data_IF_946112379280
#
_entry.id   IF_946112379280
#
_cell.length_a   1.000
_cell.length_b   1.000
_cell.length_c   1.000
_cell.angle_alpha   90.00
_cell.angle_beta   90.00
_cell.angle_gamma   90.00
#
_symmetry.space_group_name_H-M   'P 1'
#
loop_
_entity.id
_entity.type
_entity.pdbx_description
1 polymer ?
#
# COMPACT_ATOMS: atom_id res chain seq x y z
N UNK A 1 -9.40 2.95 86.45
CA UNK A 1 -9.31 4.05 87.37
C UNK A 1 -10.16 4.91 86.57
N UNK A 2 -10.95 5.27 86.26
CA UNK A 2 -11.99 6.13 85.92
C UNK A 2 -11.90 7.28 85.18
N UNK A 3 -13.24 7.62 84.67
CA UNK A 3 -14.27 7.97 84.98
C UNK A 3 -15.13 8.36 83.67
N UNK A 4 -16.62 8.33 83.47
CA UNK A 4 -17.42 8.53 82.55
C UNK A 4 -17.61 10.26 82.86
N UNK A 5 -17.75 10.77 81.45
CA UNK A 5 -18.29 12.32 81.18
C UNK A 5 -19.21 13.17 80.19
N UNK A 6 -20.57 12.62 80.12
CA UNK A 6 -21.30 13.25 78.77
C UNK A 6 -21.92 14.70 79.76
N UNK A 7 -21.94 15.45 78.57
CA UNK A 7 -22.69 16.24 78.36
C UNK A 7 -22.73 17.18 76.96
N UNK A 8 -23.80 17.06 76.10
CA UNK A 8 -25.20 18.31 76.27
C UNK A 8 -24.55 19.20 75.53
N UNK A 9 -24.66 20.21 74.31
CA UNK A 9 -25.72 19.75 73.23
C UNK A 9 -25.88 21.38 72.37
N UNK A 10 -26.51 21.34 71.28
CA UNK A 10 -27.14 21.82 70.41
C UNK A 10 -26.21 22.54 69.01
N UNK A 11 -27.15 22.31 68.15
CA UNK A 11 -27.34 22.75 66.59
C UNK A 11 -26.40 23.59 66.07
N UNK A 12 -26.57 23.33 64.30
CA UNK A 12 -25.69 23.59 63.69
C UNK A 12 -26.22 23.55 61.85
N UNK A 13 -27.10 23.71 61.53
CA UNK A 13 -27.65 23.82 60.43
C UNK A 13 -26.69 23.22 58.96
N UNK A 14 -26.80 22.15 58.84
CA UNK A 14 -27.56 22.10 57.16
C UNK A 14 -26.25 22.98 56.04
N UNK A 15 -26.03 21.42 55.33
CA UNK A 15 -25.88 21.82 53.79
C UNK A 15 -26.07 19.89 53.27
N UNK A 16 -26.99 19.70 52.46
CA UNK A 16 -27.22 18.74 51.97
C UNK A 16 -26.68 18.88 50.39
N UNK A 17 -25.24 19.06 50.23
CA UNK A 17 -25.02 18.43 48.66
C UNK A 17 -25.81 17.21 48.36
N UNK A 18 -26.99 17.60 47.33
CA UNK A 18 -27.40 17.00 46.18
C UNK A 18 -26.29 16.27 45.24
N UNK A 19 -25.94 14.67 45.76
CA UNK A 19 -24.94 14.21 44.81
C UNK A 19 -25.76 13.22 43.49
N UNK A 20 -25.91 14.51 42.37
CA UNK A 20 -26.83 13.86 40.94
C UNK A 20 -25.80 12.72 40.43
N UNK A 21 -26.21 11.66 39.88
CA UNK A 21 -25.89 10.68 39.47
C UNK A 21 -24.95 11.47 38.03
N UNK A 22 -23.71 10.80 38.69
CA UNK A 22 -22.63 10.69 37.67
C UNK A 22 -23.26 10.07 36.31
N UNK A 23 -23.50 10.71 35.11
CA UNK A 23 -23.39 10.02 33.87
C UNK A 23 -22.31 9.56 33.40
N UNK A 24 -22.43 8.07 33.34
CA UNK A 24 -21.08 7.48 33.14
C UNK A 24 -21.73 7.93 31.11
N UNK A 25 -20.71 8.61 31.09
CA UNK A 25 -20.08 8.92 29.29
C UNK A 25 -19.71 7.57 28.92
N UNK A 26 -20.55 6.89 28.36
CA UNK A 26 -19.85 5.33 27.42
C UNK A 26 -19.06 6.16 26.14
N UNK A 27 -17.84 5.44 26.33
CA UNK A 27 -16.98 5.83 25.10
C UNK A 27 -17.69 5.87 23.99
N UNK A 28 -17.89 6.79 23.15
CA UNK A 28 -18.66 6.57 22.09
C UNK A 28 -17.94 5.20 21.35
N UNK A 29 -18.75 4.08 20.94
CA UNK A 29 -18.61 3.21 19.95
C UNK A 29 -17.55 3.72 18.45
N UNK A 30 -16.84 3.85 18.62
CA UNK A 30 -16.10 3.68 17.46
C UNK A 30 -16.61 2.89 15.91
N UNK A 31 -17.70 3.40 15.36
CA UNK A 31 -18.33 2.19 14.59
C UNK A 31 -17.59 1.17 13.86
N UNK A 32 -17.89 0.03 14.57
CA UNK A 32 -16.69 -1.33 14.18
C UNK A 32 -16.98 -1.20 12.40
N UNK A 33 -15.83 -0.97 11.50
CA UNK A 33 -15.92 -1.21 10.45
C UNK A 33 -15.99 -2.57 9.72
N UNK A 34 -16.53 -2.40 8.51
CA UNK A 34 -17.03 -3.75 8.45
C UNK A 34 -16.25 -4.50 7.15
N UNK A 35 -15.59 -5.86 6.98
CA UNK A 35 -14.98 -6.09 5.84
C UNK A 35 -15.70 -6.44 4.32
N UNK A 36 -15.32 -5.75 4.31
CA UNK A 36 -15.67 -5.57 2.91
C UNK A 36 -15.55 -6.36 1.43
N UNK A 37 -15.88 -6.65 0.50
CA UNK A 37 -15.55 -7.33 -0.39
C UNK A 37 -15.65 -6.53 -1.87
N UNK A 38 -14.68 -6.10 -2.21
CA UNK A 38 -14.29 -4.93 -3.24
C UNK A 38 -14.45 -5.84 -4.75
N UNK A 39 -14.91 -4.95 -6.15
CA UNK A 39 -14.66 -5.82 -7.37
C UNK A 39 -13.31 -5.39 -7.51
N UNK A 40 -13.18 -6.67 -8.57
CA UNK A 40 -11.44 -6.34 -9.49
C UNK A 40 -11.64 -6.74 -10.61
N UNK A 41 -11.17 -6.07 -11.43
CA UNK A 41 -10.85 -5.84 -12.93
C UNK A 41 -9.80 -6.69 -13.24
N UNK A 42 -9.67 -7.19 -14.48
CA UNK A 42 -8.33 -7.55 -14.99
C UNK A 42 -8.49 -6.80 -16.58
N UNK A 43 -7.53 -6.07 -16.71
CA UNK A 43 -7.51 -5.24 -18.06
C UNK A 43 -6.08 -6.03 -18.67
N UNK A 44 -5.47 -7.33 -17.95
CA UNK A 44 -4.25 -7.50 -18.52
C UNK A 44 -4.17 -8.36 -19.73
N UNK A 45 -3.20 -7.82 -20.80
CA UNK A 45 -3.30 -8.61 -22.11
C UNK A 45 -1.90 -9.84 -22.30
N UNK A 46 -1.86 -9.96 -23.57
CA UNK A 46 -0.74 -10.86 -24.16
C UNK A 46 0.10 -10.05 -24.31
N UNK A 47 1.34 -10.62 -23.82
CA UNK A 47 2.81 -9.36 -24.26
C UNK A 47 4.27 -10.44 -24.52
N UNK A 48 4.82 -10.10 -25.15
CA UNK A 48 6.15 -11.59 -25.70
C UNK A 48 7.09 -10.51 -25.07
N UNK A 49 7.24 -9.24 -24.46
CA UNK A 49 8.09 -8.25 -24.31
C UNK A 49 8.33 -8.70 -22.72
N UNK A 50 9.15 -9.54 -22.02
CA UNK A 50 9.15 -9.65 -20.26
C UNK A 50 9.41 -8.41 -19.91
N UNK A 51 9.91 -7.20 -20.22
CA UNK A 51 10.37 -6.22 -19.91
C UNK A 51 8.72 -4.99 -19.41
N UNK A 52 7.89 -5.30 -19.99
CA UNK A 52 6.48 -4.72 -20.67
C UNK A 52 5.73 -5.16 -19.66
N UNK A 53 4.86 -4.11 -18.63
CA UNK A 53 4.05 -4.45 -17.63
C UNK A 53 2.77 -4.32 -18.74
N UNK A 54 2.24 -5.96 -18.54
CA UNK A 54 1.03 -6.32 -19.15
C UNK A 54 0.10 -6.34 -18.18
N UNK A 55 0.21 -7.16 -17.06
CA UNK A 55 -0.96 -7.30 -16.13
C UNK A 55 -1.08 -6.00 -15.51
N UNK A 56 -2.30 -5.85 -15.55
CA UNK A 56 -3.22 -4.61 -14.38
C UNK A 56 -4.26 -5.52 -14.25
N UNK A 57 -4.32 -5.16 -12.85
CA UNK A 57 -5.29 -5.39 -12.21
C UNK A 57 -6.04 -4.26 -10.94
N UNK A 58 -7.51 -3.88 -11.69
CA UNK A 58 -7.88 -2.49 -10.93
C UNK A 58 -8.70 -3.18 -9.57
N UNK A 59 -8.76 -2.43 -8.72
CA UNK A 59 -9.76 -2.28 -7.65
C UNK A 59 -10.59 -1.57 -6.98
N UNK A 60 -11.98 -1.80 -7.02
CA UNK A 60 -12.89 -0.49 -7.25
C UNK A 60 -14.10 -1.00 -5.96
N UNK A 61 -14.34 0.25 -5.34
CA UNK A 61 -15.15 0.09 -4.11
C UNK A 61 -15.51 1.48 -3.66
N UNK A 62 -16.49 1.94 -4.01
CA UNK A 62 -17.52 3.39 -3.22
C UNK A 62 -17.25 3.31 -1.84
N UNK A 63 -17.30 2.21 -0.73
CA UNK A 63 -17.25 2.30 0.16
C UNK A 63 -15.76 2.21 1.33
N UNK A 64 -14.97 1.57 0.41
CA UNK A 64 -13.66 1.36 1.27
C UNK A 64 -13.13 2.41 1.53
N UNK A 65 -12.71 2.57 2.77
CA UNK A 65 -11.53 3.62 3.48
C UNK A 65 -10.11 2.85 3.92
N UNK A 66 -10.30 1.35 4.19
CA UNK A 66 -8.57 1.19 4.49
C UNK A 66 -8.41 -0.38 4.08
N UNK A 67 -7.54 -0.37 3.71
CA UNK A 67 -6.99 -2.00 3.08
C UNK A 67 -5.70 -2.07 3.44
N UNK A 68 -4.98 -3.00 3.62
CA UNK A 68 -3.11 -3.98 3.86
C UNK A 68 -2.83 -4.46 2.49
N UNK A 69 -1.74 -3.70 1.26
CA UNK A 69 -1.08 -4.53 0.53
C UNK A 69 0.28 -4.80 1.16
N UNK A 70 0.53 -6.51 1.02
CA UNK A 70 1.93 -6.79 1.44
C UNK A 70 2.35 -7.13 0.11
N UNK A 71 3.70 -6.87 0.16
CA UNK A 71 4.84 -7.79 -0.37
C UNK A 71 5.38 -9.28 0.49
N UNK A 72 5.42 -10.39 -0.19
CA UNK A 72 5.53 -11.44 0.07
C UNK A 72 6.62 -12.26 -0.56
N UNK A 73 7.44 -12.79 0.23
CA UNK A 73 8.48 -13.90 -0.80
C UNK A 73 7.50 -14.48 -1.33
N UNK A 74 8.43 -15.05 -2.63
CA UNK A 74 7.78 -16.67 -3.64
C UNK A 74 7.70 -17.48 -2.28
N UNK A 75 6.85 -18.69 -2.86
CA UNK A 75 6.34 -19.75 -1.65
C UNK A 75 8.06 -20.58 -1.57
N UNK A 76 8.92 -20.67 -3.27
CA UNK A 76 9.90 -21.00 -3.43
C UNK A 76 11.31 -20.71 -2.84
N UNK A 77 10.93 -19.29 -2.86
CA UNK A 77 12.13 -18.07 -1.85
C UNK A 77 13.49 -19.43 -1.13
N UNK A 78 13.22 -20.12 -0.22
CA UNK A 78 13.82 -20.94 0.48
C UNK A 78 15.02 -22.11 -0.77
N UNK A 79 14.80 -21.85 -1.88
CA UNK A 79 15.38 -23.00 -2.40
C UNK A 79 16.30 -22.11 -4.14
N UNK A 80 16.34 -20.79 -3.48
CA UNK A 80 17.50 -19.94 -4.02
C UNK A 80 18.50 -19.46 -4.02
N UNK A 81 19.50 -20.36 -4.84
CA UNK A 81 20.94 -20.49 -4.23
C UNK A 81 21.44 -19.08 -4.79
N UNK A 82 21.13 -18.83 -5.68
CA UNK A 82 21.71 -17.50 -6.42
C UNK A 82 20.57 -16.69 -6.99
N UNK A 83 19.94 -15.43 -7.11
CA UNK A 83 18.93 -14.51 -7.68
C UNK A 83 19.73 -14.40 -9.33
N UNK A 84 18.08 -14.19 -9.77
CA UNK A 84 18.32 -13.58 -11.03
C UNK A 84 17.31 -12.58 -11.53
N UNK A 85 17.69 -11.61 -11.93
CA UNK A 85 17.30 -9.84 -11.60
C UNK A 85 17.40 -9.12 -13.14
N UNK A 86 18.36 -9.92 -13.89
CA UNK A 86 18.93 -9.15 -14.95
C UNK A 86 18.08 -9.03 -16.03
N UNK A 87 17.79 -7.58 -16.46
CA UNK A 87 16.53 -7.62 -17.37
C UNK A 87 16.34 -8.44 -18.86
N UNK A 88 15.54 -8.53 -19.25
CA UNK A 88 14.98 -9.87 -20.52
C UNK A 88 14.68 -8.65 -21.73
N UNK A 89 15.32 -7.97 -22.48
CA UNK A 89 14.72 -6.86 -23.44
C UNK A 89 14.76 -7.80 -24.52
N UNK A 90 14.41 -9.56 -24.67
CA UNK A 90 14.28 -10.24 -25.92
C UNK A 90 12.83 -9.71 -26.31
N UNK A 91 12.04 -9.62 -27.59
CA UNK A 91 10.73 -9.15 -28.22
C UNK A 91 10.52 -7.96 -27.38
N UNK A 92 11.21 -7.18 -27.14
CA UNK A 92 10.69 -5.76 -26.70
C UNK A 92 10.68 -4.63 -27.52
N UNK A 93 9.73 -3.79 -28.24
CA UNK A 93 9.63 -1.97 -28.43
C UNK A 93 9.09 -1.36 -27.75
N UNK A 94 10.53 -0.90 -27.50
CA UNK A 94 10.10 0.90 -26.65
C UNK A 94 10.80 2.06 -27.26
N UNK A 95 10.67 1.89 -28.59
CA UNK A 95 10.53 2.51 -29.44
C UNK A 95 9.92 3.87 -29.89
N UNK A 96 8.57 4.29 -28.86
CA UNK A 96 7.69 4.47 -28.94
C UNK A 96 7.21 5.57 -27.42
N UNK A 97 8.18 5.05 -26.78
CA UNK A 97 8.07 5.49 -25.26
C UNK A 97 8.49 7.08 -24.94
N UNK A 98 7.46 8.14 -25.12
CA UNK A 98 8.20 9.12 -24.43
C UNK A 98 9.00 9.66 -23.22
N UNK A 99 9.85 10.46 -23.77
CA UNK A 99 10.65 10.83 -23.43
C UNK A 99 11.18 11.99 -23.00
N UNK A 100 10.96 13.11 -21.82
CA UNK A 100 11.29 13.90 -21.13
C UNK A 100 12.37 14.28 -20.59
N UNK A 101 13.56 14.84 -20.94
CA UNK A 101 14.62 15.10 -20.20
C UNK A 101 14.88 15.74 -19.25
N UNK A 102 15.75 15.75 -18.58
CA UNK A 102 15.64 15.66 -17.29
C UNK A 102 17.71 16.33 -16.78
N UNK A 103 18.04 16.79 -15.33
CA UNK A 103 19.20 16.65 -15.24
C UNK A 103 19.44 15.63 -13.96
N UNK A 104 20.14 14.85 -14.38
CA UNK A 104 20.52 13.51 -13.49
C UNK A 104 20.82 13.90 -12.54
N UNK A 105 20.65 13.27 -11.18
CA UNK A 105 20.70 13.91 -9.68
C UNK A 105 20.33 12.76 -9.28
N UNK A 106 20.88 12.31 -7.84
CA UNK A 106 20.91 11.40 -6.86
C UNK A 106 21.17 12.46 -5.26
N UNK A 107 20.42 12.30 -4.83
CA UNK A 107 20.35 13.08 -3.32
C UNK A 107 19.64 12.38 -1.99
N UNK A 108 20.33 11.87 -1.29
CA UNK A 108 19.76 11.66 -0.03
C UNK A 108 19.44 13.00 1.11
N UNK A 109 18.07 13.26 1.20
CA UNK A 109 17.37 14.32 1.50
C UNK A 109 17.10 14.12 2.96
N UNK A 110 16.45 12.54 3.08
CA UNK A 110 16.31 12.91 4.73
C UNK A 110 17.05 11.27 5.45
N UNK A 111 17.29 11.42 6.44
CA UNK A 111 18.27 9.88 7.06
C UNK A 111 18.31 10.26 9.15
N UNK A 112 18.23 8.83 9.36
CA UNK A 112 18.00 8.24 10.56
C UNK A 112 19.01 7.60 10.81
N UNK A 113 19.98 7.11 11.82
CA UNK A 113 20.75 5.59 11.89
C UNK A 113 19.69 4.63 11.40
N UNK A 114 18.42 4.10 11.33
CA UNK A 114 18.13 3.17 10.86
C UNK A 114 17.51 3.38 9.24
N UNK A 115 16.80 4.78 9.20
CA UNK A 115 16.34 4.65 8.26
C UNK A 115 16.76 5.48 7.18
N UNK A 116 16.59 5.82 5.66
CA UNK A 116 17.05 7.09 4.84
C UNK A 116 16.08 7.11 3.49
N UNK A 117 15.90 8.37 3.03
CA UNK A 117 15.07 8.80 1.73
C UNK A 117 16.57 8.98 0.72
N UNK A 118 15.69 8.22 -0.29
CA UNK A 118 17.43 8.69 -1.65
C UNK A 118 16.22 9.28 -2.63
N UNK A 119 16.54 10.11 -3.52
CA UNK A 119 15.81 10.83 -4.60
C UNK A 119 16.66 10.60 -5.87
N UNK A 120 15.92 10.11 -6.76
CA UNK A 120 16.98 9.94 -8.14
C UNK A 120 16.23 11.00 -9.14
N UNK A 121 16.88 11.03 -10.11
CA UNK A 121 16.53 12.23 -11.37
C UNK A 121 17.42 11.54 -12.31
N UNK A 122 16.85 11.12 -13.46
CA UNK A 122 17.33 10.15 -14.56
C UNK A 122 17.55 11.04 -15.88
N UNK A 123 18.50 11.01 -16.62
CA UNK A 123 18.47 12.19 -17.65
C UNK A 123 17.38 12.34 -18.86
N UNK A 124 16.24 11.09 -18.49
CA UNK A 124 15.01 10.98 -19.04
C UNK A 124 13.87 10.56 -18.18
N UNK A 125 12.67 10.87 -18.73
CA UNK A 125 11.34 9.89 -17.88
C UNK A 125 10.32 10.20 -18.99
N UNK A 126 9.37 8.84 -18.43
CA UNK A 126 8.24 8.87 -19.60
C UNK A 126 7.24 9.95 -19.53
N UNK A 127 7.33 10.63 -18.26
CA UNK A 127 5.99 11.90 -18.02
C UNK A 127 6.77 12.97 -17.33
N UNK A 128 6.50 14.37 -17.39
CA UNK A 128 7.10 15.67 -16.69
C UNK A 128 6.89 15.46 -15.41
N UNK A 129 8.22 16.16 -15.02
CA UNK A 129 8.24 15.61 -13.32
C UNK A 129 8.11 17.16 -12.33
N UNK A 130 7.16 17.16 -11.75
CA UNK A 130 6.71 18.01 -10.59
C UNK A 130 5.93 18.04 -9.62
N UNK A 131 6.60 16.69 -8.51
CA UNK A 131 5.53 16.34 -7.56
C UNK A 131 6.57 16.33 -6.61
N UNK A 132 6.28 17.68 -5.59
CA UNK A 132 7.34 17.53 -4.62
C UNK A 132 6.89 16.58 -3.25
N UNK A 133 8.21 16.42 -3.00
CA UNK A 133 8.22 15.10 -1.98
C UNK A 133 8.71 16.05 -0.77
N UNK A 134 7.94 15.98 0.31
CA UNK A 134 8.35 16.41 1.88
C UNK A 134 8.68 15.46 2.70
N UNK A 135 9.84 16.41 3.62
CA UNK A 135 10.07 15.53 4.91
C UNK A 135 9.94 16.50 6.10
N UNK A 136 8.85 16.60 7.05
CA UNK A 136 9.13 17.75 7.67
C UNK A 136 9.14 19.40 6.83
N UNK A 137 10.34 20.24 7.44
CA UNK A 137 10.19 21.43 6.67
C UNK A 137 11.09 21.48 4.81
N UNK A 138 11.53 20.45 5.09
CA UNK A 138 12.28 20.07 3.65
C UNK A 138 11.33 19.52 2.55
N UNK A 139 11.21 20.70 1.44
CA UNK A 139 10.76 20.31 0.36
C UNK A 139 11.59 19.60 -0.83
N UNK A 140 11.68 18.71 -1.30
CA UNK A 140 12.15 18.08 -3.19
C UNK A 140 11.16 18.35 -3.89
N UNK A 141 12.06 18.43 -5.15
CA UNK A 141 11.15 18.69 -6.40
C UNK A 141 11.97 17.79 -7.82
N UNK A 142 11.67 17.60 -8.36
CA UNK A 142 11.79 16.70 -9.57
C UNK A 142 12.94 15.33 -9.52
N UNK A 143 12.00 14.90 -8.32
CA UNK A 143 12.60 13.43 -8.56
C UNK A 143 11.49 12.65 -9.32
N UNK A 144 12.43 11.89 -10.02
CA UNK A 144 11.59 10.30 -10.87
C UNK A 144 10.89 8.90 -10.06
N UNK A 145 12.37 8.80 -8.75
CA UNK A 145 12.20 8.13 -8.29
C UNK A 145 12.64 8.50 -6.69
N UNK A 146 11.98 8.00 -5.83
CA UNK A 146 12.27 7.97 -4.36
C UNK A 146 12.61 6.37 -3.56
N UNK A 147 13.59 6.04 -3.34
CA UNK A 147 13.59 5.04 -2.59
C UNK A 147 13.78 5.53 -0.52
N UNK A 148 13.01 4.35 -0.16
CA UNK A 148 13.18 4.39 1.30
C UNK A 148 14.22 2.73 1.56
N UNK A 149 15.17 3.27 2.12
CA UNK A 149 16.29 1.96 2.65
C UNK A 149 16.29 2.44 4.18
N UNK A 150 16.72 0.91 4.64
CA UNK A 150 17.28 0.52 6.46
C UNK A 150 18.57 0.19 6.18
N UNK A 151 18.93 0.23 7.74
CA UNK A 151 19.95 -0.66 8.02
C UNK A 151 19.37 -1.92 8.46
N UNK A 152 19.76 -3.16 8.29
CA UNK A 152 19.67 -4.47 8.19
C UNK A 152 20.72 -5.34 8.48
N UNK A 153 21.15 -5.93 9.61
CA UNK A 153 22.35 -6.73 9.72
C UNK A 153 23.65 -6.22 9.07
N UNK A 154 23.84 -5.09 9.33
CA UNK A 154 25.01 -3.94 9.10
C UNK A 154 24.74 -3.42 7.73
N UNK A 155 23.57 -3.46 6.66
CA UNK A 155 23.75 -3.80 5.41
C UNK A 155 22.72 -2.22 5.28
N UNK A 156 23.04 -1.90 4.10
CA UNK A 156 21.47 -1.07 3.49
C UNK A 156 20.80 -1.40 2.26
N UNK A 157 19.60 -1.75 2.96
CA UNK A 157 18.73 -2.30 2.62
C UNK A 157 17.45 -1.79 2.05
N UNK A 158 17.48 -1.77 0.54
CA UNK A 158 16.51 -0.81 -0.11
C UNK A 158 15.04 -1.95 -0.13
N UNK A 159 14.10 -1.43 0.82
CA UNK A 159 12.75 -1.81 1.51
C UNK A 159 11.29 -1.15 0.11
N UNK A 160 11.61 0.06 -0.16
CA UNK A 160 10.69 0.28 -0.92
C UNK A 160 10.93 1.37 -1.55
N UNK A 161 10.20 1.30 -2.70
CA UNK A 161 10.27 2.55 -3.97
C UNK A 161 8.82 3.00 -4.36
N UNK A 162 8.84 4.32 -4.79
CA UNK A 162 8.26 5.17 -5.55
C UNK A 162 8.52 6.00 -6.44
N UNK A 163 7.83 6.06 -7.37
CA UNK A 163 7.94 7.16 -8.47
C UNK A 163 7.19 8.40 -8.28
N UNK A 164 7.31 9.35 -7.70
CA UNK A 164 6.10 10.30 -7.37
C UNK A 164 5.76 11.35 -8.90
N UNK A 165 5.78 10.74 -10.63
CA UNK A 165 5.69 11.63 -11.74
C UNK A 165 4.17 10.61 -11.85
N UNK A 166 4.16 9.30 -11.41
CA UNK A 166 3.43 8.65 -12.16
C UNK A 166 2.48 7.72 -10.99
N UNK A 167 3.00 7.44 -9.99
CA UNK A 167 2.14 7.12 -8.85
C UNK A 167 2.39 5.26 -8.60
N UNK A 168 3.58 4.61 -8.83
CA UNK A 168 3.64 3.46 -9.12
C UNK A 168 4.80 3.02 -8.02
N UNK A 169 4.32 2.59 -7.25
CA UNK A 169 5.33 1.73 -5.96
C UNK A 169 5.91 0.47 -6.07
N UNK A 170 6.69 0.57 -5.55
CA UNK A 170 7.36 -1.64 -5.30
C UNK A 170 8.01 -1.15 -3.98
N UNK A 171 7.16 -3.02 -3.33
CA UNK A 171 8.29 -3.11 -2.19
C UNK A 171 8.70 -4.47 -2.26
N UNK A 172 9.33 -5.09 -1.16
CA UNK A 172 9.95 -5.99 -1.15
C UNK A 172 10.28 -6.62 0.42
N UNK A 173 10.29 -7.38 0.87
CA UNK A 173 10.73 -7.78 2.11
C UNK A 173 11.92 -7.65 2.06
N UNK A 174 12.66 -8.19 3.49
CA UNK A 174 13.68 -8.05 3.92
C UNK A 174 14.42 -9.46 3.38
N UNK A 175 16.20 -9.56 2.53
CA UNK A 175 16.37 -10.66 2.09
C UNK A 175 16.38 -11.81 3.10
N UNK A 176 15.67 -12.77 2.72
CA UNK A 176 15.35 -13.81 3.24
C UNK A 176 17.13 -14.99 3.30
N UNK A 177 17.54 -15.20 4.91
CA UNK A 177 18.38 -15.99 5.41
C UNK A 177 19.34 -14.79 5.05
N UNK A 178 20.58 -15.66 4.17
CA UNK A 178 21.78 -15.19 3.79
C UNK A 178 22.25 -14.54 2.37
N UNK A 179 20.53 -14.62 1.58
CA UNK A 179 20.55 -13.63 0.28
C UNK A 179 21.38 -12.07 0.51
N UNK A 180 21.84 -11.58 -0.41
CA UNK A 180 22.21 -10.53 -0.16
C UNK A 180 21.18 -9.10 -0.78
N UNK A 181 20.31 -9.67 -1.27
CA UNK A 181 19.23 -8.68 -1.72
C UNK A 181 18.42 -9.77 -2.64
N UNK A 182 16.94 -9.23 -2.77
CA UNK A 182 15.85 -9.46 -3.47
C UNK A 182 15.68 -9.08 -4.26
N UNK A 183 14.79 -8.97 -5.66
CA UNK A 183 14.22 -7.93 -6.61
C UNK A 183 12.91 -7.38 -6.33
N UNK A 184 11.99 -6.77 -7.02
CA UNK A 184 11.25 -5.77 -6.44
C UNK A 184 9.86 -6.50 -7.42
N UNK A 185 9.99 -7.23 -8.48
CA UNK A 185 8.75 -7.68 -8.88
C UNK A 185 7.81 -6.33 -9.53
N UNK A 186 6.85 -6.73 -9.57
CA UNK A 186 4.83 -5.63 -9.48
C UNK A 186 5.65 -4.48 -8.42
N UNK A 187 4.55 -3.56 -8.92
CA UNK A 187 4.13 -2.42 -8.81
C UNK A 187 2.81 -2.18 -8.39
N UNK A 188 2.60 -1.49 -7.54
CA UNK A 188 1.01 -0.71 -7.11
C UNK A 188 0.76 0.31 -7.09
N UNK A 189 -0.10 0.58 -6.86
CA UNK A 189 -0.96 2.02 -7.01
C UNK A 189 -1.80 2.21 -6.01
N UNK A 190 -2.03 3.74 -5.57
CA UNK A 190 -2.74 3.66 -4.28
C UNK A 190 -3.38 5.20 -4.52
N UNK A 191 -4.81 5.41 -4.71
CA UNK A 191 -5.40 6.30 -5.30
C UNK A 191 -6.45 6.59 -6.19
N UNK A 192 -6.68 7.87 -6.80
CA UNK A 192 -7.83 7.59 -7.93
C UNK A 192 -6.60 7.10 -9.01
N UNK A 193 -6.77 5.66 -9.59
CA UNK A 193 -6.21 5.23 -10.58
C UNK A 193 -6.59 5.69 -12.01
N UNK A 194 -6.19 6.49 -12.95
CA UNK A 194 -6.32 6.78 -14.26
C UNK A 194 -5.65 6.87 -15.24
N UNK A 195 -6.28 6.18 -16.45
CA UNK A 195 -5.32 5.35 -17.83
C UNK A 195 -5.27 6.75 -18.60
N UNK A 196 -3.91 6.84 -18.81
CA UNK A 196 -3.42 7.94 -20.09
C UNK A 196 -2.76 6.71 -20.60
N UNK A 197 -2.02 6.94 -20.99
CA UNK A 197 -0.66 5.74 -21.83
C UNK A 197 -0.61 4.57 -20.93
N UNK A 198 -0.87 4.75 -19.79
CA UNK A 198 -0.69 3.60 -18.98
C UNK A 198 -1.08 3.82 -17.44
N UNK A 199 -1.60 3.41 -16.93
CA UNK A 199 -1.86 3.56 -15.37
C UNK A 199 -1.29 4.77 -14.23
N UNK A 200 -1.91 5.56 -13.92
CA UNK A 200 -1.16 6.77 -13.17
C UNK A 200 -2.18 6.92 -11.78
N UNK A 201 -1.46 7.71 -10.76
CA UNK A 201 -1.85 8.24 -10.23
C UNK A 201 -1.73 9.49 -10.00
N UNK A 202 -1.89 10.64 -10.01
CA UNK A 202 -1.59 11.96 -10.27
C UNK A 202 -1.32 12.83 -8.98
N UNK A 203 -0.40 12.84 -8.31
CA UNK A 203 -0.20 13.27 -6.95
C UNK A 203 0.07 14.90 -7.41
N UNK A 204 -0.51 15.62 -6.10
CA UNK A 204 -0.23 17.13 -5.84
C UNK A 204 0.97 17.11 -5.11
N UNK A 205 1.35 16.36 -4.12
CA UNK A 205 1.87 15.74 -3.18
C UNK A 205 2.24 14.95 -2.54
N UNK A 206 3.79 14.28 -2.34
CA UNK A 206 4.21 13.17 -1.70
C UNK A 206 4.66 13.73 -0.07
N UNK A 207 4.04 13.04 1.03
CA UNK A 207 4.92 13.99 2.42
C UNK A 207 5.21 12.93 2.69
N UNK A 208 6.38 12.28 3.61
CA UNK A 208 7.11 11.50 4.51
C UNK A 208 7.07 11.77 6.15
N UNK A 209 6.03 11.04 7.04
CA UNK A 209 6.12 11.35 8.19
C UNK A 209 6.95 10.74 8.93
N UNK A 210 8.22 11.13 9.36
CA UNK A 210 9.00 10.39 9.87
C UNK A 210 8.52 9.24 11.38
N UNK A 211 8.06 9.91 12.00
CA UNK A 211 7.69 9.48 13.37
C UNK A 211 6.80 8.28 13.29
N UNK A 212 5.87 8.02 12.43
CA UNK A 212 5.27 7.32 12.44
C UNK A 212 5.26 6.53 10.73
N UNK A 213 6.64 6.84 10.40
CA UNK A 213 6.92 6.36 9.38
C UNK A 213 5.60 5.87 8.13
N UNK A 214 5.12 7.10 7.72
CA UNK A 214 3.79 7.07 7.10
C UNK A 214 4.16 8.12 5.81
N UNK A 215 3.69 7.80 4.82
CA UNK A 215 3.84 8.51 3.36
C UNK A 215 2.29 8.72 3.52
N UNK A 216 2.08 10.34 3.36
CA UNK A 216 0.84 11.12 2.90
C UNK A 216 0.71 11.31 1.39
N UNK A 217 -0.06 10.57 0.84
CA UNK A 217 -0.53 11.14 -0.29
C UNK A 217 -1.26 12.35 -0.75
N UNK A 218 -1.36 12.97 -1.41
CA UNK A 218 -2.16 14.19 -1.83
C UNK A 218 -2.69 14.27 -3.42
N UNK A 219 -3.95 13.90 -3.73
CA UNK A 219 -4.29 13.38 -4.78
C UNK A 219 -4.47 14.67 -5.52
N UNK A 220 -4.34 14.87 -6.61
CA UNK A 220 -4.53 16.17 -7.35
C UNK A 220 -6.19 16.14 -7.99
N UNK A 221 -6.96 14.65 -8.31
CA UNK A 221 -7.96 14.28 -8.71
C UNK A 221 -8.84 14.44 -7.38
N UNK A 222 -10.20 15.24 -7.60
CA UNK A 222 -11.25 14.95 -6.18
C UNK A 222 -10.31 15.56 -4.99
N UNK A 223 -9.33 15.63 -4.63
CA UNK A 223 -8.66 17.07 -3.76
C UNK A 223 -8.41 15.80 -2.56
N UNK A 224 -8.66 14.62 -2.36
CA UNK A 224 -8.39 13.64 -1.79
C UNK A 224 -7.32 13.36 -1.47
N UNK A 225 -7.04 12.36 -0.37
CA UNK A 225 -5.52 11.73 -0.16
C UNK A 225 -5.44 10.57 1.11
N UNK A 226 -4.89 10.04 0.40
CA UNK A 226 -4.41 8.45 0.90
C UNK A 226 -3.53 8.70 2.33
N UNK A 227 -3.25 7.91 3.25
CA UNK A 227 -1.89 7.75 4.26
C UNK A 227 -1.74 5.75 3.77
N UNK A 228 -0.11 5.63 3.42
CA UNK A 228 0.75 4.37 3.85
C UNK A 228 1.07 4.19 4.82
N UNK A 229 1.09 3.83 5.61
CA UNK A 229 2.06 3.33 7.34
C UNK A 229 2.67 2.18 6.63
N UNK A 230 4.06 2.65 7.27
CA UNK A 230 5.00 0.93 6.99
C UNK A 230 4.45 0.40 8.35
N UNK A 231 3.87 -0.95 8.34
CA UNK A 231 3.11 -1.60 9.85
C UNK A 231 4.03 -2.90 9.91
N UNK A 232 4.68 -3.64 8.88
CA UNK A 232 5.55 -4.34 9.52
C UNK A 232 6.90 -4.52 8.08
N UNK A 233 8.28 -4.97 8.66
CA UNK A 233 9.30 -4.90 7.47
C UNK A 233 9.87 -6.38 8.48
N UNK A 234 9.84 -7.75 8.07
CA UNK A 234 10.82 -8.47 8.07
C UNK A 234 11.22 -9.65 6.99
N UNK A 235 11.80 -10.51 7.41
CA UNK A 235 11.78 -11.69 6.12
C UNK A 235 10.91 -12.35 5.72
N UNK A 236 9.55 -12.33 6.37
CA UNK A 236 8.38 -12.98 5.60
C UNK A 236 7.88 -12.35 4.70
N UNK A 237 7.61 -10.87 5.08
CA UNK A 237 6.77 -9.78 4.28
C UNK A 237 6.98 -8.28 4.70
N UNK A 238 6.73 -7.62 3.94
CA UNK A 238 6.93 -6.00 4.06
C UNK A 238 4.84 -5.53 3.82
N UNK A 239 4.84 -5.02 5.05
CA UNK A 239 3.03 -4.74 4.97
C UNK A 239 2.64 -3.08 5.20
N UNK A 240 1.84 -2.86 4.30
CA UNK A 240 1.59 -1.61 4.35
C UNK A 240 0.06 -1.19 4.46
N UNK A 241 -0.25 -0.52 5.91
CA UNK A 241 -1.57 -0.47 6.24
C UNK A 241 -2.08 1.15 5.19
N UNK A 242 -2.98 0.99 4.44
CA UNK A 242 -3.21 1.96 3.75
C UNK A 242 -4.76 2.53 4.08
N UNK A 243 -4.86 3.98 4.29
CA UNK A 243 -6.03 4.75 4.57
C UNK A 243 -6.32 5.60 3.39
N UNK A 244 -7.60 6.05 3.25
CA UNK A 244 -8.00 7.08 2.46
C UNK A 244 -9.21 7.64 3.25
N UNK A 245 -8.79 9.24 2.74
CA UNK A 245 -9.47 10.29 3.40
C UNK A 245 -11.19 9.88 3.07
N UNK A 246 -11.64 9.48 2.27
CA UNK A 246 -12.77 9.58 1.46
C UNK A 246 -12.80 8.28 0.24
N UNK A 247 -14.42 8.25 -0.19
CA UNK A 247 -14.23 7.61 -1.81
C UNK A 247 -13.69 7.86 -2.89
N UNK A 248 -13.26 6.90 -3.72
CA UNK A 248 -12.44 7.48 -5.04
C UNK A 248 -13.88 8.44 -5.97
N UNK A 249 -12.81 9.41 -6.35
CA UNK A 249 -13.87 10.24 -7.61
C UNK A 249 -14.15 9.59 -8.63
N UNK A 250 -15.44 9.70 -9.34
CA UNK A 250 -15.94 9.12 -10.56
C UNK A 250 -16.04 7.52 -10.57
N UNK A 251 -16.22 6.77 -9.27
CA UNK A 251 -15.71 5.07 -8.90
C UNK A 251 -14.14 4.79 -9.87
N UNK A 252 -13.59 5.71 -9.60
CA UNK A 252 -11.89 4.73 -10.36
C UNK A 252 -11.81 4.23 -9.55
N UNK A 253 -10.79 3.43 -9.70
CA UNK A 253 -9.87 2.80 -8.82
C UNK A 253 -9.52 2.98 -7.65
N UNK A 254 -9.51 2.86 -6.03
CA UNK A 254 -8.61 3.04 -5.61
C UNK A 254 -7.10 2.44 -5.57
N UNK A 255 -7.02 1.64 -6.46
CA UNK A 255 -5.68 1.23 -6.24
C UNK A 255 -5.39 0.29 -7.39
N UNK A 256 -4.38 -0.36 -8.19
CA UNK A 256 -4.30 -1.13 -9.30
C UNK A 256 -2.80 -1.62 -8.97
N UNK A 257 -2.61 -3.17 -9.23
CA UNK A 257 -1.35 -3.98 -9.66
C UNK A 257 -0.97 -3.50 -10.94
N UNK A 258 0.14 -3.81 -11.11
CA UNK A 258 1.02 -3.36 -12.61
C UNK A 258 2.07 -4.57 -12.38
N UNK A 259 2.17 -5.48 -13.05
CA UNK A 259 3.22 -6.61 -13.36
C UNK A 259 3.39 -7.21 -14.83
N UNK A 260 4.93 -7.37 -15.06
CA UNK A 260 4.85 -8.25 -16.12
C UNK A 260 4.72 -9.71 -16.07
N UNK A 261 4.28 -10.20 -17.47
CA UNK A 261 4.10 -11.82 -17.52
C UNK A 261 4.19 -11.82 -19.17
N UNK A 262 5.08 -12.43 -20.09
CA UNK A 262 5.67 -12.94 -21.46
C UNK A 262 5.12 -14.24 -21.06
N UNK A 263 5.39 -15.24 -19.84
CA UNK A 263 5.03 -16.94 -20.03
C UNK A 263 5.32 -17.16 -18.56
N UNK A 264 5.02 -18.13 -18.11
CA UNK A 264 5.37 -18.98 -16.84
C UNK A 264 6.38 -18.23 -15.82
N UNK A 265 7.25 -19.16 -16.74
CA UNK A 265 9.09 -19.16 -16.50
C UNK A 265 9.84 -17.81 -16.75
N UNK A 266 8.98 -17.08 -17.37
CA UNK A 266 8.74 -15.63 -17.01
C UNK A 266 7.99 -14.28 -17.32
N UNK A 267 7.98 -13.92 -15.95
CA UNK A 267 7.25 -13.06 -14.92
C UNK A 267 7.39 -13.13 -14.10
N UNK A 268 6.87 -11.68 -13.58
CA UNK A 268 6.86 -11.39 -12.09
C UNK A 268 5.73 -11.66 -11.35
N UNK A 269 4.88 -12.15 -12.16
CA UNK A 269 3.24 -12.42 -11.40
C UNK A 269 2.30 -12.93 -12.58
N UNK A 270 2.23 -14.46 -12.38
CA UNK A 270 1.62 -15.46 -13.14
C UNK A 270 0.15 -15.85 -12.70
N UNK A 271 -0.28 -16.08 -11.19
CA UNK A 271 -1.71 -16.22 -10.69
C UNK A 271 -2.24 -15.73 -9.84
N UNK A 272 -3.39 -15.79 -10.08
CA UNK A 272 -4.13 -14.86 -9.05
C UNK A 272 -5.06 -15.98 -7.88
N UNK A 273 -4.97 -15.62 -7.02
CA UNK A 273 -5.89 -16.11 -5.96
C UNK A 273 -6.63 -15.27 -4.72
N UNK A 274 -7.71 -15.83 -4.95
CA UNK A 274 -8.68 -14.81 -4.14
C UNK A 274 -9.58 -15.62 -3.43
N UNK A 275 -9.91 -14.79 -2.44
CA UNK A 275 -11.06 -15.49 -1.25
C UNK A 275 -12.26 -14.37 -1.13
N UNK A 276 -13.37 -14.92 -1.31
CA UNK A 276 -14.53 -14.18 -1.34
C UNK A 276 -15.33 -14.31 0.05
N UNK A 277 -17.01 -13.22 0.68
CA UNK A 277 -16.40 -13.24 1.84
C UNK A 277 -17.27 -14.12 2.75
N UNK A 278 -18.09 -15.47 1.76
CA UNK A 278 -18.61 -16.26 2.30
C UNK A 278 -18.21 -17.88 1.37
N UNK A 279 -17.12 -17.61 1.05
CA UNK A 279 -16.64 -18.63 0.38
C UNK A 279 -16.10 -19.64 0.94
N UNK A 280 -15.80 -20.92 0.72
CA UNK A 280 -15.07 -21.84 1.75
C UNK A 280 -13.76 -22.39 1.30
N UNK A 281 -13.73 -22.14 -0.05
CA UNK A 281 -12.15 -22.31 0.04
C UNK A 281 -11.24 -20.76 -1.54
N UNK A 282 -9.85 -20.85 -1.14
CA UNK A 282 -9.12 -20.02 -2.41
C UNK A 282 -9.69 -20.29 -3.76
N UNK A 283 -10.36 -19.46 -4.43
CA UNK A 283 -10.06 -19.38 -5.98
C UNK A 283 -9.03 -19.13 -6.71
N UNK A 284 -8.52 -19.73 -8.09
CA UNK A 284 -7.16 -19.36 -8.57
C UNK A 284 -7.41 -19.48 -10.03
N UNK A 285 -6.95 -18.75 -10.59
CA UNK A 285 -6.71 -18.85 -12.56
C UNK A 285 -5.29 -17.88 -12.83
N UNK A 286 -4.93 -18.72 -13.97
CA UNK A 286 -3.61 -17.48 -14.44
C UNK A 286 -3.58 -16.01 -14.81
N UNK A 287 -2.95 -15.55 -14.68
CA UNK A 287 -3.22 -14.27 -14.83
C UNK A 287 -3.83 -13.50 -15.60
N UNK A 288 -3.59 -14.06 -16.95
CA UNK A 288 -3.71 -13.50 -18.59
C UNK A 288 -5.68 -14.29 -18.44
N UNK A 289 -5.78 -15.27 -18.05
CA UNK A 289 -6.94 -15.91 -18.08
C UNK A 289 -8.14 -15.86 -17.00
N UNK A 290 -8.01 -14.77 -15.72
CA UNK A 290 -8.62 -14.01 -14.58
C UNK A 290 -9.41 -13.39 -15.11
N UNK A 291 -10.78 -13.50 -15.18
CA UNK A 291 -12.52 -12.65 -15.26
C UNK A 291 -12.33 -11.72 -14.13
N UNK A 292 -11.45 -11.61 -13.61
CA UNK A 292 -12.11 -10.58 -12.40
C UNK A 292 -12.95 -11.36 -11.27
N UNK A 293 -12.89 -10.38 -10.43
CA UNK A 293 -13.72 -11.10 -9.05
C UNK A 293 -14.73 -10.06 -8.18
N UNK A 294 -15.18 -10.65 -7.28
CA UNK A 294 -15.39 -9.38 -6.12
C UNK A 294 -14.84 -10.56 -4.99
N UNK A 295 -13.82 -9.89 -4.22
CA UNK A 295 -13.33 -10.87 -3.66
C UNK A 295 -12.63 -10.06 -2.10
N UNK A 296 -12.41 -10.23 -0.89
CA UNK A 296 -12.29 -10.11 0.38
C UNK A 296 -10.25 -10.15 0.84
N UNK A 297 -9.63 -10.69 0.01
CA UNK A 297 -8.64 -10.94 -0.45
C UNK A 297 -7.98 -11.24 -1.47
N UNK A 298 -7.07 -11.05 -2.30
CA UNK A 298 -6.28 -10.89 -3.53
C UNK A 298 -5.00 -11.30 -3.23
N UNK A 299 -4.30 -12.48 -3.80
CA UNK A 299 -2.91 -12.64 -4.18
C UNK A 299 -2.71 -12.80 -5.05
N UNK A 300 -1.39 -12.06 -5.80
CA UNK A 300 -0.95 -12.21 -7.28
C UNK A 300 0.68 -12.30 -7.19
N UNK A 301 0.61 -13.72 -7.74
CA UNK A 301 2.01 -14.34 -7.50
C UNK A 301 2.49 -14.97 -8.37
N UNK A 302 3.57 -15.94 -8.11
CA UNK A 302 4.07 -17.55 -9.19
C UNK A 302 4.35 -19.03 -7.94
N UNK A 303 3.81 -19.92 -8.82
CA UNK A 303 4.30 -21.23 -7.90
C UNK A 303 5.57 -21.68 -8.39
N UNK A 304 6.32 -21.02 -9.74
CA UNK A 304 7.08 -21.53 -10.72
C UNK A 304 8.33 -20.53 -10.76
N UNK A 305 9.29 -20.64 -10.92
CA UNK A 305 10.87 -19.88 -10.63
C UNK A 305 10.38 -18.88 -12.02
N UNK A 306 10.87 -18.03 -11.38
CA UNK A 306 10.88 -16.96 -13.04
C UNK A 306 12.57 -16.70 -13.34
N UNK A 307 12.67 -16.75 -14.79
CA UNK A 307 13.97 -16.72 -14.96
C UNK A 307 14.73 -15.03 -14.87
N UNK A 308 13.59 -14.39 -14.93
CA UNK A 308 13.26 -12.69 -14.46
C UNK A 308 12.57 -12.37 -13.15
N UNK A 309 13.40 -11.34 -12.70
CA UNK A 309 13.12 -11.30 -11.34
C UNK A 309 12.82 -12.29 -10.37
N UNK A 310 13.64 -13.30 -10.05
CA UNK A 310 13.58 -14.65 -9.77
C UNK A 310 13.16 -14.65 -8.28
N UNK A 311 13.70 -13.74 -7.44
CA UNK A 311 13.51 -13.84 -5.59
C UNK A 311 12.16 -12.46 -5.77
N UNK A 312 11.54 -12.06 -6.75
CA UNK A 312 10.48 -11.05 -7.00
C UNK A 312 9.24 -11.30 -6.11
N UNK A 313 9.00 -10.61 -4.98
CA UNK A 313 7.85 -10.95 -3.80
C UNK A 313 6.12 -10.81 -4.67
N UNK A 314 5.41 -12.57 -4.29
CA UNK A 314 4.13 -12.10 -4.38
C UNK A 314 3.43 -10.95 -3.49
N UNK A 315 2.77 -10.48 -4.07
CA UNK A 315 1.25 -9.20 -3.67
C UNK A 315 0.24 -9.64 -3.46
N UNK A 316 -0.27 -9.18 -2.03
CA UNK A 316 -1.29 -9.76 -1.42
C UNK A 316 -2.07 -8.19 -0.99
N UNK A 317 -3.11 -8.51 -1.72
CA UNK A 317 -4.32 -7.07 -1.16
C UNK A 317 -5.63 -7.58 -0.51
N UNK A 318 -5.81 -7.08 0.58
CA UNK A 318 -6.67 -7.73 1.65
C UNK A 318 -6.88 -6.52 3.34
N UNK A 319 -7.57 -6.68 4.01
CA UNK A 319 -8.43 -6.44 5.04
C UNK A 319 -9.08 -5.02 3.94
N UNK A 320 -9.75 -5.45 3.47
CA UNK A 320 -10.87 -4.11 2.80
C UNK A 320 -11.96 -3.99 3.94
N UNK A 321 -11.71 -2.51 4.53
CA UNK A 321 -12.66 -2.39 5.18
C UNK A 321 -13.15 -0.83 5.11
N UNK A 322 -14.57 -0.54 5.67
CA UNK A 322 -15.36 0.65 5.29
C UNK A 322 -16.12 1.11 6.21
N UNK A 323 -17.05 1.99 6.51
CA UNK A 323 -17.82 2.15 7.22
C UNK A 323 -19.00 1.25 7.35
N UNK A 324 -19.76 1.37 8.19
CA UNK A 324 -20.90 0.14 8.35
C UNK A 324 -22.00 0.18 7.08
N UNK A 325 -22.59 -0.56 6.23
CA UNK A 325 -23.61 -0.27 5.52
C UNK A 325 -24.64 0.09 6.56
N UNK A 326 -25.03 1.59 5.55
CA UNK A 326 -26.13 2.07 6.17
C UNK A 326 -27.59 1.50 6.01
N UNK A 327 -28.30 0.86 6.74
CA UNK A 327 -29.31 0.00 6.33
C UNK A 327 -30.80 1.20 5.80
N UNK A 328 -30.80 0.10 4.23
CA UNK A 328 -31.47 1.04 3.87
C UNK A 328 -33.55 1.45 4.16
N UNK A 329 -33.66 2.79 4.73
CA UNK A 329 -34.99 2.89 5.56
C UNK A 329 -35.55 2.27 4.14
N UNK A 330 -36.66 1.09 5.00
CA UNK A 330 -37.78 0.68 4.16
C UNK A 330 -38.85 1.67 4.32
N UNK A 331 -38.65 2.84 3.64
CA UNK A 331 -40.20 3.99 3.59
C UNK A 331 -41.09 2.83 3.13
N UNK A 332 -42.26 2.23 4.01
CA UNK A 332 -42.63 1.75 4.06
C UNK A 332 -44.05 3.02 3.34
N UNK A 333 -44.50 3.44 2.63
CA UNK A 333 -45.80 4.33 2.78
C UNK A 333 -46.88 3.72 1.76
#
# INVERSE_FOLDING_TARGET
MTQIGRRHFMLGAASAALAGPKAFASPTATEAEEELQIRIENNSVPELCAEKDNIELDFFSERLRRMQIQAVHPSYISMIGTDRYAPDWSSCDLSHDPKFAAQARRLTFWETPEFWLTGYTFPSFWRPNAVPVRVGDRVETGFHLVQLWMSYRERAEEILVFYPPDGYWRARPLPFEDMRWTAYGSSFLVGPVEVQQRPIVDFQEIAFEPETRTFVLKFKRGGGSARIRLDKIDQERIALDVSYSGAMPDDLPFASLRSMYAMQTMSDAARVAWRTKRGANWQEAEVIGFPGANATELWVGRHLPSRHNLSAPDMVFGKFQGPPAVAARTDAR
#
